data_IF_811510314418
#
_entry.id   IF_811510314418
#
_cell.length_a   1.000
_cell.length_b   1.000
_cell.length_c   1.000
_cell.angle_alpha   90.00
_cell.angle_beta   90.00
_cell.angle_gamma   90.00
#
_symmetry.space_group_name_H-M   'P 1'
#
loop_
_entity.id
_entity.type
_entity.pdbx_description
1 polymer ?
#
# COMPACT_ATOMS: atom_id res chain seq x y z
N UNK A 1 0.27 -6.98 -8.75
CA UNK A 1 0.33 -7.49 -8.01
C UNK A 1 -1.00 -7.17 -6.63
N UNK A 2 -2.39 -7.85 -6.23
CA UNK A 2 -3.50 -7.32 -5.50
C UNK A 2 -2.80 -7.64 -3.89
N UNK A 3 -2.58 -6.98 -3.44
CA UNK A 3 -2.64 -7.25 -1.82
C UNK A 3 -4.06 -6.85 -1.12
N UNK A 4 -4.82 -7.81 -0.33
CA UNK A 4 -5.77 -7.42 0.10
C UNK A 4 -5.46 -7.68 1.68
N UNK A 5 -5.53 -6.39 2.37
CA UNK A 5 -5.42 -6.28 3.99
C UNK A 5 -6.80 -6.82 4.82
N UNK A 6 -7.76 -6.89 4.26
CA UNK A 6 -8.90 -7.26 4.95
C UNK A 6 -8.86 -8.90 5.45
N UNK A 7 -8.41 -10.02 4.61
CA UNK A 7 -8.05 -11.23 5.18
C UNK A 7 -6.74 -11.28 6.13
N UNK A 8 -6.14 -9.89 6.28
CA UNK A 8 -4.59 -10.41 7.22
C UNK A 8 -5.33 -9.66 8.30
N UNK A 9 -5.00 -10.39 9.34
CA UNK A 9 -4.77 -10.36 10.65
C UNK A 9 -4.34 -9.22 11.24
N UNK A 10 -5.17 -8.27 12.10
CA UNK A 10 -3.97 -6.56 12.29
C UNK A 10 -2.45 -6.76 12.51
N UNK A 11 -2.28 -7.38 13.58
CA UNK A 11 -1.17 -8.21 14.35
C UNK A 11 0.12 -8.02 13.27
N UNK A 12 0.01 -8.66 11.96
CA UNK A 12 0.60 -9.10 11.16
C UNK A 12 -0.03 -8.12 9.83
N UNK A 13 -0.71 -7.14 9.90
CA UNK A 13 -0.56 -6.39 8.69
C UNK A 13 0.26 -5.39 8.20
N UNK A 14 0.80 -4.96 9.29
CA UNK A 14 1.80 -3.72 9.27
C UNK A 14 3.26 -4.87 8.29
N UNK A 15 3.72 -5.38 9.22
CA UNK A 15 5.13 -6.37 8.53
C UNK A 15 4.67 -6.65 6.83
N UNK A 16 3.38 -7.43 6.91
CA UNK A 16 3.13 -7.59 5.36
C UNK A 16 3.08 -6.93 4.64
N UNK A 17 1.93 -5.78 4.55
CA UNK A 17 2.33 -4.66 3.80
C UNK A 17 3.81 -4.25 3.75
N UNK A 18 4.54 -4.18 4.29
CA UNK A 18 5.88 -3.45 4.34
C UNK A 18 6.74 -4.35 3.25
N UNK A 19 6.79 -5.44 3.86
CA UNK A 19 7.15 -6.74 3.44
C UNK A 19 7.19 -6.96 1.67
N UNK A 20 5.37 -6.55 1.50
CA UNK A 20 5.00 -6.56 -0.22
C UNK A 20 5.69 -5.54 -0.87
N UNK A 21 5.80 -4.24 -0.47
CA UNK A 21 6.34 -3.02 -1.13
C UNK A 21 7.88 -3.37 -1.63
N UNK A 22 8.59 -4.01 -0.33
CA UNK A 22 9.86 -4.27 0.16
C UNK A 22 10.44 -4.99 -1.05
N UNK A 23 9.44 -5.52 -1.98
CA UNK A 23 9.81 -6.92 -2.96
C UNK A 23 9.17 -6.91 -4.46
N UNK A 24 8.79 -5.16 -4.45
CA UNK A 24 8.16 -4.58 -5.74
C UNK A 24 9.50 -3.87 -6.47
N UNK A 25 9.71 -4.33 -7.96
CA UNK A 25 11.19 -4.15 -8.29
C UNK A 25 10.31 -2.91 -8.80
N UNK A 26 11.52 -2.02 -9.61
CA UNK A 26 11.19 -0.47 -10.01
C UNK A 26 10.15 -0.80 -11.49
N UNK A 27 9.06 0.17 -11.33
CA UNK A 27 8.08 -0.05 -12.14
C UNK A 27 7.00 -0.41 -11.75
N UNK A 28 7.13 -1.79 -10.78
CA UNK A 28 5.96 -2.76 -10.47
C UNK A 28 4.81 -1.96 -9.81
N UNK A 29 3.54 -2.03 -9.52
CA UNK A 29 2.61 -1.88 -8.78
C UNK A 29 1.75 -2.51 -8.13
N UNK A 30 1.41 -2.73 -6.58
CA UNK A 30 1.04 -3.13 -5.61
C UNK A 30 -0.81 -2.95 -5.83
N UNK A 31 -1.81 -3.50 -5.83
CA UNK A 31 -2.55 -2.62 -5.57
C UNK A 31 -3.22 -3.37 -4.72
N UNK A 32 -3.76 -2.52 -3.49
CA UNK A 32 -4.32 -2.61 -1.96
C UNK A 32 -5.44 -2.12 -1.55
N UNK A 33 -6.15 -3.49 -0.89
CA UNK A 33 -7.52 -3.21 -0.89
C UNK A 33 -7.22 -2.87 0.88
N UNK A 34 -8.49 -2.23 1.47
CA UNK A 34 -8.60 -2.46 3.05
C UNK A 34 -9.96 -1.42 2.56
N UNK A 35 -10.53 -1.73 4.04
CA UNK A 35 -12.07 -1.62 4.39
C UNK A 35 -12.33 -0.12 5.08
N UNK A 36 -11.11 0.65 5.45
CA UNK A 36 -11.32 2.29 5.68
C UNK A 36 -9.73 2.95 5.28
N UNK A 37 -9.65 4.28 5.42
CA UNK A 37 -8.99 4.97 4.56
C UNK A 37 -7.64 4.97 5.99
N UNK A 38 -6.30 4.30 5.27
CA UNK A 38 -5.54 3.70 6.17
C UNK A 38 -4.17 4.72 6.01
N UNK A 39 -4.73 6.09 6.37
CA UNK A 39 -3.75 7.29 6.66
C UNK A 39 -2.93 7.42 7.21
N UNK A 40 -2.97 7.04 8.44
CA UNK A 40 -1.45 6.76 9.52
C UNK A 40 -0.41 6.04 9.00
N UNK A 41 -1.03 4.59 8.04
CA UNK A 41 -0.08 3.68 7.21
C UNK A 41 0.55 4.95 5.87
N UNK A 42 -0.25 5.27 5.11
CA UNK A 42 0.49 6.16 4.36
C UNK A 42 1.62 7.20 4.96
N UNK A 43 1.51 7.94 5.35
CA UNK A 43 2.44 8.95 6.69
C UNK A 43 3.49 8.16 6.90
N UNK A 44 3.30 6.69 7.07
CA UNK A 44 4.57 5.96 7.50
C UNK A 44 5.47 5.39 6.30
N UNK A 45 4.50 5.35 5.64
CA UNK A 45 4.93 4.42 3.91
C UNK A 45 5.55 6.25 2.90
N UNK A 46 4.89 7.05 3.19
CA UNK A 46 6.14 8.42 2.85
C UNK A 46 6.52 8.82 3.03
N UNK A 47 7.26 8.76 4.88
CA UNK A 47 8.29 8.79 5.99
C UNK A 47 9.41 7.69 4.99
N UNK A 48 9.36 6.23 5.17
CA UNK A 48 10.18 5.31 4.72
C UNK A 48 10.77 5.23 3.12
N UNK A 49 9.57 5.34 2.15
CA UNK A 49 9.63 5.65 0.79
C UNK A 49 10.00 6.56 0.12
N UNK A 50 9.82 7.57 0.60
CA UNK A 50 9.79 9.16 0.25
C UNK A 50 9.24 9.20 -1.20
N UNK A 51 10.26 9.28 -2.02
CA UNK A 51 9.40 9.17 -3.88
C UNK A 51 9.58 7.97 -4.29
N UNK A 52 10.20 7.18 -3.51
CA UNK A 52 10.71 5.82 -4.50
C UNK A 52 9.50 4.98 -4.45
N UNK A 53 8.00 5.44 -3.61
CA UNK A 53 6.96 4.88 -3.86
C UNK A 53 5.76 5.14 -4.21
N UNK A 54 4.92 5.46 -5.19
CA UNK A 54 3.89 6.61 -5.33
C UNK A 54 2.82 5.77 -4.81
N UNK A 55 1.49 6.72 -4.36
CA UNK A 55 0.34 6.38 -3.74
C UNK A 55 -0.78 6.95 -4.28
N UNK A 56 -0.98 6.48 -5.29
CA UNK A 56 -2.45 6.37 -6.28
C UNK A 56 -3.41 6.24 -5.54
N UNK A 57 -5.20 6.99 -5.41
CA UNK A 57 -6.27 6.00 -4.82
C UNK A 57 -6.82 5.46 -6.22
N UNK A 58 -7.03 4.83 -6.58
CA UNK A 58 -8.13 4.00 -7.43
C UNK A 58 -9.23 4.49 -6.64
N UNK A 59 -9.77 4.10 -5.83
CA UNK A 59 -10.96 4.40 -5.28
C UNK A 59 -11.23 4.59 -3.68
N UNK A 60 -11.93 5.31 -2.92
CA UNK A 60 -11.61 5.95 -1.93
C UNK A 60 -13.12 5.90 -1.44
N UNK A 61 -14.01 5.22 -1.04
CA UNK A 61 -15.37 5.19 -0.69
C UNK A 61 -15.41 4.81 0.86
N UNK A 62 -16.46 5.05 1.43
CA UNK A 62 -17.13 4.22 2.56
C UNK A 62 -16.61 2.68 2.16
N UNK A 63 -16.07 1.50 3.44
CA UNK A 63 -15.61 0.36 3.29
C UNK A 63 -15.09 -0.16 2.13
N UNK A 64 -14.77 0.59 1.08
CA UNK A 64 -14.17 0.06 -0.13
C UNK A 64 -12.98 1.31 -0.21
N UNK A 65 -11.56 0.93 0.06
CA UNK A 65 -10.61 1.53 -0.90
C UNK A 65 -9.42 1.05 -1.18
N UNK A 66 -9.57 1.62 -2.26
CA UNK A 66 -8.19 0.62 -3.17
C UNK A 66 -7.17 1.77 -3.67
N UNK A 67 -6.01 1.72 -3.59
CA UNK A 67 -4.59 2.28 -3.39
C UNK A 67 -3.70 1.32 -4.48
N UNK A 68 -3.24 2.36 -5.49
CA UNK A 68 -1.87 1.65 -6.07
C UNK A 68 -0.50 2.03 -5.36
N UNK A 69 -0.12 1.34 -5.16
CA UNK A 69 1.21 1.43 -4.73
C UNK A 69 2.88 0.95 -5.99
N UNK A 70 2.78 1.89 -6.52
CA UNK A 70 3.92 2.22 -7.49
C UNK A 70 5.21 2.24 -6.99
N UNK A 71 6.41 0.97 -7.57
CA UNK A 71 8.01 1.49 -7.07
C UNK A 71 8.19 2.27 -8.49
N UNK A 72 9.20 3.63 -8.21
CA UNK A 72 9.07 4.12 -9.15
C UNK A 72 10.28 3.93 -9.91
N UNK A 73 11.17 3.86 -11.60
CA UNK A 73 11.90 3.96 -11.92
C UNK A 73 13.18 4.69 -11.60
N UNK A 74 13.93 4.76 -11.15
CA UNK A 74 15.06 6.29 -10.94
C UNK A 74 15.01 6.67 -12.44
#
# INVERSE_FOLDING_TARGET
>A
YVFDARGIAKRFRHAAIFGALDALVPGETMQFFNDHDPLPLLEQLQQRYGSAVSINYVQREPEQIVINFKRETD
#
